data_IF_825399881336
#
_entry.id   IF_825399881336
#
_cell.length_a   1.000
_cell.length_b   1.000
_cell.length_c   1.000
_cell.angle_alpha   90.00
_cell.angle_beta   90.00
_cell.angle_gamma   90.00
#
_symmetry.space_group_name_H-M   'P 1'
#
loop_
_entity.id
_entity.type
_entity.pdbx_description
1 polymer ?
#
# COMPACT_ATOMS: atom_id res chain seq x y z
N UNK A 1 14.23 -18.99 2.42
CA UNK A 1 12.75 -18.84 2.20
C UNK A 1 12.80 -17.39 3.37
N UNK A 2 11.55 -16.18 3.16
CA UNK A 2 11.56 -14.72 3.77
C UNK A 2 10.25 -15.52 4.58
N UNK A 3 10.65 -15.54 6.13
CA UNK A 3 10.10 -15.54 7.30
C UNK A 3 9.16 -14.33 7.50
N UNK A 4 7.77 -14.27 7.49
CA UNK A 4 7.12 -12.90 7.99
C UNK A 4 5.66 -13.08 8.92
N UNK A 5 5.51 -11.98 9.94
CA UNK A 5 5.22 -11.96 10.98
C UNK A 5 4.50 -10.75 10.32
N UNK A 6 3.36 -11.14 11.07
CA UNK A 6 1.99 -10.16 10.55
C UNK A 6 1.04 -9.75 12.35
N UNK A 7 0.87 -8.68 12.42
CA UNK A 7 -0.08 -8.78 12.98
C UNK A 7 -0.67 -7.42 12.57
N UNK A 8 -2.45 -7.50 12.66
CA UNK A 8 -3.65 -6.68 12.52
C UNK A 8 -3.85 -6.10 13.52
N UNK A 9 -3.96 -5.06 13.87
CA UNK A 9 -4.51 -4.25 15.10
C UNK A 9 -6.14 -3.38 14.44
N UNK A 10 -6.03 -2.33 15.06
CA UNK A 10 -7.52 -1.73 14.89
C UNK A 10 -7.07 -1.09 13.97
N UNK A 11 -6.06 -0.21 14.28
CA UNK A 11 -5.51 1.00 12.65
C UNK A 11 -4.58 0.39 12.18
N UNK A 12 -3.81 -0.26 12.68
CA UNK A 12 -2.82 -0.44 11.67
C UNK A 12 -2.11 -2.20 11.17
N UNK A 13 -1.81 -2.80 10.66
CA UNK A 13 -1.21 -3.81 10.35
C UNK A 13 0.61 -3.51 10.34
N UNK A 14 1.44 -4.11 11.62
CA UNK A 14 2.29 -4.27 11.18
C UNK A 14 2.81 -5.70 10.76
N UNK A 15 4.08 -5.68 9.75
CA UNK A 15 4.94 -6.56 8.57
C UNK A 15 6.37 -6.58 9.35
N UNK A 16 7.01 -7.54 9.64
CA UNK A 16 8.19 -7.98 9.76
C UNK A 16 8.67 -9.00 9.30
N UNK A 17 9.57 -8.76 8.40
CA UNK A 17 10.09 -10.32 7.75
C UNK A 17 11.43 -10.44 8.04
N UNK A 18 12.22 -11.26 7.96
CA UNK A 18 13.59 -12.12 8.35
C UNK A 18 13.82 -12.53 6.94
N UNK A 19 14.70 -12.08 5.70
CA UNK A 19 15.24 -12.72 4.63
C UNK A 19 15.74 -13.93 4.75
N UNK A 20 16.04 -15.12 3.70
CA UNK A 20 17.18 -15.79 4.06
C UNK A 20 18.72 -15.61 4.84
N UNK A 21 19.00 -14.31 4.48
CA UNK A 21 20.32 -13.84 4.97
C UNK A 21 20.16 -13.07 6.06
N UNK A 22 19.22 -13.25 6.75
CA UNK A 22 19.35 -12.43 8.57
C UNK A 22 18.61 -11.27 8.19
N UNK A 23 18.63 -10.65 7.44
CA UNK A 23 18.42 -9.24 7.13
C UNK A 23 17.39 -9.13 7.83
N UNK A 24 16.65 -8.08 8.79
CA UNK A 24 15.36 -7.76 8.64
C UNK A 24 14.82 -6.57 8.29
N UNK A 25 13.49 -6.58 8.00
CA UNK A 25 12.60 -5.37 6.83
C UNK A 25 11.43 -5.37 8.01
N UNK A 26 10.77 -4.41 8.17
CA UNK A 26 9.58 -3.72 8.74
C UNK A 26 8.93 -2.92 7.40
N UNK A 27 7.88 -2.96 7.79
CA UNK A 27 6.31 -2.53 7.31
C UNK A 27 5.32 -2.27 8.10
N UNK A 28 4.90 -0.94 7.90
CA UNK A 28 3.08 -0.48 8.31
C UNK A 28 2.70 0.15 7.43
N UNK A 29 1.06 -0.56 7.56
CA UNK A 29 0.08 -0.02 6.80
C UNK A 29 -0.93 -0.12 7.43
N UNK A 30 -1.91 1.12 7.05
CA UNK A 30 -3.31 0.61 8.11
C UNK A 30 -4.03 -0.12 7.53
N UNK A 31 -4.65 -0.81 8.57
CA UNK A 31 -5.92 -1.72 8.69
C UNK A 31 -6.90 -2.04 7.69
N UNK A 32 -7.30 -0.59 7.46
CA UNK A 32 -8.09 -0.17 6.28
C UNK A 32 -7.45 -0.36 4.65
N UNK A 33 -6.35 -1.44 4.49
CA UNK A 33 -5.42 -2.15 3.69
C UNK A 33 -4.98 -0.51 2.64
N UNK A 34 -4.28 -0.22 3.62
CA UNK A 34 -3.92 1.71 2.42
C UNK A 34 -2.71 2.43 3.01
N UNK A 35 -2.19 3.27 2.51
CA UNK A 35 -0.49 4.07 2.97
C UNK A 35 -1.17 5.55 2.96
N UNK A 36 -0.71 6.29 3.49
CA UNK A 36 -0.62 8.00 3.42
C UNK A 36 0.66 8.35 3.36
N UNK A 37 0.68 9.47 2.39
CA UNK A 37 1.82 10.22 1.75
C UNK A 37 1.50 11.52 1.36
N UNK A 38 2.38 12.65 1.25
CA UNK A 38 1.64 13.82 0.31
C UNK A 38 2.21 13.62 -1.09
N UNK A 39 1.85 14.14 -1.64
CA UNK A 39 1.96 14.69 -3.37
C UNK A 39 1.84 16.12 -3.52
N UNK A 40 2.69 16.30 -4.58
CA UNK A 40 2.51 17.78 -5.72
C UNK A 40 2.15 17.67 -6.84
N UNK A 41 1.03 18.33 -7.16
CA UNK A 41 0.02 18.25 -8.54
C UNK A 41 1.66 18.77 -9.77
N UNK A 42 1.26 18.22 -10.78
CA UNK A 42 2.44 18.89 -12.10
C UNK A 42 1.57 19.34 -12.84
N UNK A 43 2.68 19.62 -13.56
CA UNK A 43 2.24 20.10 -15.17
C UNK A 43 1.00 19.28 -15.99
N UNK A 44 1.47 18.13 -15.99
CA UNK A 44 -0.04 16.88 -16.30
C UNK A 44 -0.72 16.69 -15.50
N UNK A 45 -1.97 17.02 -15.62
CA UNK A 45 -3.49 17.42 -14.41
C UNK A 45 -3.42 16.16 -14.18
N UNK A 46 -3.14 14.46 -14.78
CA UNK A 46 -3.27 13.07 -14.39
C UNK A 46 -1.86 12.84 -13.69
N UNK A 47 -1.03 13.66 -13.33
CA UNK A 47 0.20 12.86 -13.16
C UNK A 47 0.88 13.84 -11.54
N UNK A 48 0.94 12.99 -10.51
CA UNK A 48 1.54 13.40 -9.14
C UNK A 48 2.76 12.68 -8.85
N UNK A 49 4.04 14.20 -7.98
CA UNK A 49 5.00 13.45 -7.56
C UNK A 49 4.59 13.01 -6.22
N UNK A 50 4.62 12.05 -5.60
CA UNK A 50 4.54 11.50 -4.22
C UNK A 50 5.84 11.55 -3.26
N UNK A 51 5.53 11.91 -2.39
CA UNK A 51 6.12 11.45 -0.85
C UNK A 51 5.70 10.32 -0.30
N UNK A 52 6.56 8.90 -0.64
CA UNK A 52 5.90 8.05 1.23
C UNK A 52 7.24 7.63 1.57
N UNK A 53 7.28 7.06 2.85
CA UNK A 53 8.51 7.01 3.64
C UNK A 53 9.48 5.69 3.68
N UNK A 54 8.61 4.91 2.42
CA UNK A 54 8.70 3.47 2.03
C UNK A 54 9.00 3.46 0.62
N UNK A 55 9.92 2.70 0.33
CA UNK A 55 10.69 1.92 -1.10
C UNK A 55 9.56 1.19 -1.73
N UNK A 56 9.47 1.15 -2.71
CA UNK A 56 8.86 0.59 -3.62
C UNK A 56 9.28 0.23 -5.07
N UNK A 57 8.71 -0.77 -6.07
CA UNK A 57 9.73 -1.18 -6.86
C UNK A 57 8.41 -0.54 -8.21
N UNK A 58 8.70 -0.27 -9.67
CA UNK A 58 8.50 0.14 -10.83
C UNK A 58 6.57 -0.61 -10.76
N UNK A 59 6.19 0.43 -11.27
CA UNK A 59 5.09 -0.30 -11.52
C UNK A 59 4.22 -0.93 -9.78
N UNK A 60 4.86 -0.36 -9.05
CA UNK A 60 4.04 -1.16 -7.81
C UNK A 60 2.50 -0.93 -7.64
N UNK A 61 1.88 0.41 -7.50
CA UNK A 61 0.64 0.93 -7.55
C UNK A 61 -0.26 0.96 -8.71
N UNK A 62 0.22 0.26 -9.56
CA UNK A 62 -0.69 0.32 -10.83
C UNK A 62 -2.10 -0.81 -10.59
N UNK A 63 -3.32 -0.59 -10.90
CA UNK A 63 -4.61 -0.73 -9.98
C UNK A 63 -4.54 -0.76 -8.85
N UNK A 64 -4.14 0.48 -8.11
CA UNK A 64 -4.55 0.70 -6.72
C UNK A 64 -5.37 1.72 -7.06
N UNK A 65 -6.10 1.87 -5.70
CA UNK A 65 -7.34 3.04 -5.94
C UNK A 65 -6.43 4.64 -5.15
N UNK A 66 -6.38 5.68 -5.53
CA UNK A 66 -5.79 6.59 -5.05
C UNK A 66 -7.19 7.69 -4.22
N UNK A 67 -6.79 8.36 -3.25
CA UNK A 67 -8.19 8.94 -2.00
C UNK A 67 -7.64 10.60 -1.82
N UNK A 68 -7.55 11.52 -2.17
CA UNK A 68 -7.24 13.07 -1.68
C UNK A 68 -8.32 12.94 -0.07
N UNK A 69 -7.07 13.31 0.80
CA UNK A 69 -7.81 13.48 1.84
C UNK A 69 -8.45 15.00 2.06
N UNK A 70 -9.68 15.21 2.89
CA UNK A 70 -10.45 16.02 2.60
C UNK A 70 -11.28 15.96 1.14
N UNK A 71 -11.17 15.44 0.26
CA UNK A 71 -12.50 15.32 -0.77
C UNK A 71 -12.25 13.54 -1.11
N UNK A 72 -13.10 12.50 0.54
CA UNK A 72 -13.42 11.65 -0.14
C UNK A 72 -14.60 10.82 -1.06
N UNK A 73 -15.17 11.88 -1.83
CA UNK A 73 -15.93 11.74 -2.66
C UNK A 73 -15.52 10.80 -4.08
N UNK A 74 -13.99 11.39 -5.08
CA UNK A 74 -13.49 11.33 -5.15
C UNK A 74 -12.26 10.27 -5.18
N UNK A 75 -12.59 9.20 -6.21
CA UNK A 75 -11.45 7.74 -6.31
C UNK A 75 -11.07 7.96 -7.56
N UNK A 76 -9.46 7.96 -7.89
CA UNK A 76 -9.10 8.01 -8.40
C UNK A 76 -8.91 6.30 -8.93
N UNK A 77 -8.29 5.61 -10.24
CA UNK A 77 -7.42 4.34 -10.03
C UNK A 77 -5.67 5.12 -10.85
N UNK A 78 -5.47 4.11 -10.37
CA UNK A 78 -3.63 4.43 -10.27
C UNK A 78 -3.40 3.85 -11.98
N UNK A 79 -3.09 4.11 -12.78
CA UNK A 79 -3.32 3.24 -14.20
C UNK A 79 -0.93 3.38 -14.73
N UNK A 80 -0.73 4.05 -13.52
CA UNK A 80 1.15 3.93 -14.09
C UNK A 80 1.97 4.38 -12.44
N UNK A 81 2.78 4.06 -12.10
CA UNK A 81 3.48 4.22 -10.99
C UNK A 81 5.01 4.32 -11.37
N UNK A 82 5.97 5.32 -11.48
CA UNK A 82 7.52 5.25 -11.85
C UNK A 82 8.06 6.05 -10.27
N UNK A 83 8.93 4.82 -10.51
CA UNK A 83 9.54 4.87 -8.51
C UNK A 83 11.14 5.54 -8.90
N UNK A 84 11.38 5.95 -9.85
CA UNK A 84 12.34 6.54 -10.25
C UNK A 84 12.53 8.50 -10.47
N UNK A 85 11.24 8.21 -11.21
CA UNK A 85 10.45 9.67 -10.82
C UNK A 85 9.22 10.29 -9.69
N UNK A 86 9.25 9.11 -9.01
CA UNK A 86 8.29 9.06 -7.90
C UNK A 86 6.80 9.50 -8.18
N UNK A 87 6.47 9.21 -9.43
CA UNK A 87 5.75 9.86 -9.83
C UNK A 87 3.91 8.80 -10.06
N UNK A 88 3.06 9.53 -9.94
CA UNK A 88 1.75 8.46 -10.56
C UNK A 88 1.20 8.91 -11.49
N UNK A 89 0.37 8.08 -12.23
CA UNK A 89 -0.14 8.27 -13.11
C UNK A 89 -1.95 8.13 -12.94
N UNK A 90 -2.53 9.13 -12.48
CA UNK A 90 -4.16 8.51 -12.67
C UNK A 90 -5.16 8.63 -13.81
N UNK A 91 -5.98 7.81 -13.73
CA UNK A 91 -7.30 7.56 -14.91
C UNK A 91 -8.24 8.83 -15.44
N UNK A 92 -8.12 9.80 -15.01
CA UNK A 92 -8.26 11.63 -14.65
C UNK A 92 -8.18 12.64 -14.40
N UNK A 93 -8.43 13.30 -14.92
CA UNK A 93 -7.93 14.74 -14.15
C UNK A 93 -8.00 15.30 -12.54
N UNK A 94 -7.39 15.78 -12.17
CA UNK A 94 -7.52 15.57 -10.45
C UNK A 94 -7.57 17.14 -10.12
N UNK A 95 -8.36 17.89 -11.11
CA UNK A 95 -8.96 19.12 -11.06
C UNK A 95 -8.05 20.06 -9.97
N UNK A 96 -6.60 19.65 -9.11
CA UNK A 96 -6.06 20.85 -8.75
C UNK A 96 -4.97 21.50 -9.60
N UNK A 97 -5.13 22.85 -8.86
CA UNK A 97 -4.19 23.61 -9.92
C UNK A 97 -2.16 22.88 -9.54
N UNK A 98 -0.95 22.71 -10.79
CA UNK A 98 -0.29 22.54 -10.74
C UNK A 98 0.38 23.01 -9.45
N UNK A 99 1.57 22.41 -8.92
CA UNK A 99 2.54 22.87 -7.82
C UNK A 99 1.45 23.13 -6.44
N UNK A 100 0.44 22.80 -6.76
CA UNK A 100 -0.19 22.61 -4.69
C UNK A 100 0.07 21.35 -4.45
N UNK A 101 0.12 21.05 -2.74
CA UNK A 101 0.50 19.90 -1.99
C UNK A 101 -0.80 19.33 -1.82
N UNK A 102 -0.82 18.09 -1.54
CA UNK A 102 -2.21 17.50 -1.34
C UNK A 102 -1.72 16.21 -0.01
N UNK A 103 -2.70 16.12 0.66
CA UNK A 103 -2.52 14.32 1.50
C UNK A 103 -3.31 13.77 1.22
N UNK A 104 -2.72 12.24 0.64
CA UNK A 104 -3.41 11.49 -0.38
C UNK A 104 -3.59 9.88 0.80
N UNK A 105 -4.28 9.16 0.32
CA UNK A 105 -4.21 7.83 0.51
C UNK A 105 -4.20 6.74 -0.46
N UNK A 106 -3.48 6.09 -0.62
CA UNK A 106 -3.82 4.83 -1.71
C UNK A 106 -4.18 3.70 -1.34
N UNK A 107 -5.18 3.08 -1.67
CA UNK A 107 -6.03 1.96 -1.11
C UNK A 107 -5.31 0.55 -2.04
N UNK A 108 -5.24 -0.22 -1.37
CA UNK A 108 -5.48 -1.72 -2.29
C UNK A 108 -6.37 -2.51 -2.32
N UNK A 109 -6.60 -3.32 -3.47
CA UNK A 109 -7.84 -4.10 -3.26
C UNK A 109 -7.37 -5.28 -2.54
N UNK A 110 -6.69 -5.52 -1.79
CA UNK A 110 -6.34 -6.63 -0.90
C UNK A 110 -6.66 -6.29 0.31
N UNK A 111 -6.77 -7.22 0.82
CA UNK A 111 -7.20 -7.31 2.50
C UNK A 111 -5.14 -6.54 2.87
N UNK A 112 -5.04 -5.91 4.52
CA UNK A 112 -4.26 -5.34 4.85
C UNK A 112 -2.40 -6.26 5.01
N UNK A 113 -2.93 -7.73 5.65
CA UNK A 113 -2.13 -8.24 5.75
C UNK A 113 -1.65 -8.75 3.84
N UNK A 114 -1.78 -8.94 3.14
CA UNK A 114 -1.56 -9.14 1.98
C UNK A 114 -1.07 -8.03 1.19
N UNK A 115 -1.46 -6.72 1.71
CA UNK A 115 -0.85 -5.86 1.02
C UNK A 115 0.55 -5.52 1.69
N UNK A 116 0.58 -5.45 3.06
CA UNK A 116 1.92 -5.73 3.64
C UNK A 116 3.16 -6.75 3.45
N UNK A 117 2.51 -7.87 2.81
CA UNK A 117 3.13 -8.59 2.30
C UNK A 117 3.63 -8.12 1.03
N UNK A 118 3.27 -7.46 0.01
CA UNK A 118 3.41 -6.45 -1.44
C UNK A 118 4.46 -5.83 -1.13
N UNK A 119 4.28 -4.97 -0.03
CA UNK A 119 4.97 -3.58 0.37
C UNK A 119 6.38 -4.41 0.73
N UNK A 120 6.66 -5.55 1.65
CA UNK A 120 7.89 -6.01 2.33
C UNK A 120 8.16 -7.06 1.29
N UNK A 121 7.84 -7.50 0.44
CA UNK A 121 8.58 -8.33 -0.62
C UNK A 121 9.21 -7.53 -2.05
N UNK A 122 8.25 -6.41 -1.84
CA UNK A 122 8.41 -5.62 -3.15
C UNK A 122 7.41 -6.03 -4.20
N UNK A 123 6.39 -6.48 -4.79
CA UNK A 123 5.73 -7.49 -5.48
C UNK A 123 4.62 -6.54 -6.16
N UNK A 124 4.63 -6.60 -7.11
CA UNK A 124 3.43 -5.53 -7.78
C UNK A 124 1.90 -6.47 -7.48
N UNK A 125 0.94 -6.08 -8.01
CA UNK A 125 -0.29 -6.17 -7.47
C UNK A 125 -0.64 -7.70 -8.12
N UNK A 126 -0.37 -8.15 -9.41
CA UNK A 126 -0.77 -9.53 -10.14
C UNK A 126 0.67 -10.19 -10.21
N UNK A 127 1.59 -9.77 -9.31
CA UNK A 127 3.15 -10.64 -9.19
C UNK A 127 2.82 -11.39 -8.03
N UNK A 128 3.42 -12.96 -8.51
CA UNK A 128 3.13 -14.04 -7.59
C UNK A 128 4.16 -13.55 -6.11
N UNK A 129 3.51 -13.66 -5.06
CA UNK A 129 4.62 -13.88 -3.88
C UNK A 129 5.13 -14.86 -3.87
N UNK A 130 6.67 -14.30 -3.50
CA UNK A 130 7.40 -15.58 -3.10
C UNK A 130 7.07 -17.08 -2.45
N UNK A 131 7.88 -17.83 -2.11
CA UNK A 131 7.66 -18.38 -1.46
C UNK A 131 8.04 -17.95 0.45
N UNK A 132 6.87 -18.54 1.56
CA UNK A 132 7.19 -17.51 2.41
C UNK A 132 6.54 -18.91 3.74
N UNK A 133 6.89 -18.11 4.64
CA UNK A 133 6.62 -19.07 5.92
C UNK A 133 5.71 -18.00 6.54
N UNK A 134 4.42 -17.83 6.40
CA UNK A 134 3.59 -16.62 7.25
C UNK A 134 3.58 -17.00 8.81
N UNK A 135 3.49 -16.21 9.58
CA UNK A 135 2.73 -16.10 10.96
C UNK A 135 1.96 -14.67 10.94
N UNK A 136 0.62 -15.33 11.35
CA UNK A 136 -0.68 -13.96 11.03
C UNK A 136 -1.30 -14.05 12.34
N UNK A 137 -0.99 -12.86 13.46
CA UNK A 137 -1.79 -12.85 14.20
C UNK A 137 -2.79 -11.49 13.69
N UNK A 138 -3.83 -12.00 14.35
CA UNK A 138 -5.58 -11.15 13.78
C UNK A 138 -6.22 -11.16 14.45
N UNK A 139 -6.80 -9.48 15.52
CA UNK A 139 -8.22 -10.13 16.33
C UNK A 139 -9.15 -10.73 15.50
N UNK A 140 -9.01 -10.63 13.96
CA UNK A 140 -10.23 -11.19 13.70
C UNK A 140 -10.36 -12.50 13.36
N UNK A 141 -9.31 -12.95 13.21
CA UNK A 141 -8.52 -14.48 13.57
C UNK A 141 -9.00 -14.99 14.72
N UNK A 142 -8.76 -14.55 15.74
CA UNK A 142 -9.36 -14.65 17.00
C UNK A 142 -11.22 -14.55 17.56
N UNK A 143 -11.07 -13.73 16.91
CA UNK A 143 -13.01 -13.42 16.78
C UNK A 143 -13.26 -14.59 16.05
N UNK A 144 -13.25 -14.92 14.89
CA UNK A 144 -13.27 -16.20 13.88
C UNK A 144 -13.10 -17.34 14.55
N UNK A 145 -12.38 -17.87 15.39
CA UNK A 145 -12.27 -19.10 16.36
C UNK A 145 -13.05 -18.77 17.56
N UNK A 146 -13.26 -17.77 18.27
CA UNK A 146 -13.93 -17.63 19.16
C UNK A 146 -15.54 -17.87 18.86
N UNK A 147 -16.09 -17.13 17.86
CA UNK A 147 -17.80 -17.09 17.50
C UNK A 147 -17.50 -18.49 16.67
N UNK A 148 -16.91 -19.84 16.01
CA UNK A 148 -16.53 -20.64 15.44
C UNK A 148 -17.78 -20.41 13.98
N UNK A 149 -17.14 -19.38 13.58
CA UNK A 149 -17.55 -18.76 12.16
C UNK A 149 -16.43 -19.28 11.09
N UNK A 150 -15.64 -20.75 10.73
CA UNK A 150 -14.71 -20.95 10.19
C UNK A 150 -14.97 -21.28 8.93
#
# INVERSE_FOLDING_TARGET
>A
MIKIYIDTGGTFTDCIATRPDGSTLRRKVLSSSAIRGNATVTDDPRTLTIHLEHDYCDHFFKGYRFLIQGNANRLYNIIASDRKKYALTLDSDIGIPTGETIQFEIQSPEEAPVFAIRMITNRTLHEKLPPLQLRLSTTKGTNALLERRG
#
